data_IF_559411789687
#
_entry.id   IF_559411789687
#
_cell.length_a   1.000
_cell.length_b   1.000
_cell.length_c   1.000
_cell.angle_alpha   90.00
_cell.angle_beta   90.00
_cell.angle_gamma   90.00
#
_symmetry.space_group_name_H-M   'P 1'
#
loop_
_entity.id
_entity.type
_entity.pdbx_description
1 polymer ?
#
# COMPACT_ATOMS: atom_id res chain seq x y z
N UNK A 1 -12.34 -65.31 -59.47
CA UNK A 1 -11.66 -63.80 -60.03
C UNK A 1 -12.15 -63.89 -58.87
N UNK A 2 -11.25 -63.76 -57.34
CA UNK A 2 -11.32 -63.31 -55.76
C UNK A 2 -11.21 -62.25 -56.13
N UNK A 3 -11.87 -61.48 -55.52
CA UNK A 3 -11.83 -59.74 -55.09
C UNK A 3 -11.46 -59.66 -53.36
N UNK A 4 -10.42 -59.43 -53.31
CA UNK A 4 -9.64 -59.12 -51.93
C UNK A 4 -10.08 -57.40 -51.85
N UNK A 5 -11.13 -57.51 -50.34
CA UNK A 5 -11.62 -56.13 -49.56
C UNK A 5 -10.31 -55.63 -48.69
N UNK A 6 -9.96 -55.06 -49.03
CA UNK A 6 -8.56 -54.49 -48.04
C UNK A 6 -9.27 -52.92 -46.66
N UNK A 7 -9.64 -53.91 -45.63
CA UNK A 7 -10.15 -52.29 -44.66
C UNK A 7 -9.15 -51.74 -44.61
N UNK A 8 -9.28 -50.69 -44.32
CA UNK A 8 -8.40 -49.57 -43.86
C UNK A 8 -9.00 -48.98 -42.64
N UNK A 9 -8.48 -49.22 -41.35
CA UNK A 9 -8.42 -49.18 -40.59
C UNK A 9 -7.82 -47.30 -40.03
N UNK A 10 -8.69 -46.77 -39.43
CA UNK A 10 -8.35 -45.11 -39.31
C UNK A 10 -8.33 -45.06 -38.01
N UNK A 11 -6.92 -44.89 -37.67
CA UNK A 11 -6.79 -45.06 -36.38
C UNK A 11 -7.04 -43.25 -35.96
N UNK A 12 -8.17 -42.74 -35.10
CA UNK A 12 -7.76 -41.34 -34.71
C UNK A 12 -7.05 -41.51 -33.55
N UNK A 13 -5.70 -40.39 -33.57
CA UNK A 13 -5.25 -40.19 -32.53
C UNK A 13 -5.65 -38.80 -31.84
N UNK A 14 -6.61 -39.00 -30.48
CA UNK A 14 -7.29 -37.83 -29.65
C UNK A 14 -6.21 -37.42 -29.20
N UNK A 15 -5.49 -36.67 -29.76
CA UNK A 15 -5.04 -35.46 -28.66
C UNK A 15 -5.17 -34.96 -27.36
N UNK A 16 -5.17 -35.60 -26.45
CA UNK A 16 -6.01 -34.71 -25.50
C UNK A 16 -5.16 -33.58 -24.90
N UNK A 17 -5.05 -32.59 -24.87
CA UNK A 17 -4.15 -31.38 -24.49
C UNK A 17 -5.18 -31.36 -23.21
N UNK A 18 -4.20 -31.75 -22.37
CA UNK A 18 -4.73 -31.69 -21.03
C UNK A 18 -3.83 -30.30 -20.47
N UNK A 19 -4.51 -29.06 -20.68
CA UNK A 19 -4.17 -27.73 -19.95
C UNK A 19 -4.08 -27.64 -18.78
N UNK A 20 -2.73 -28.04 -18.58
CA UNK A 20 -2.21 -27.74 -16.70
C UNK A 20 -2.56 -26.49 -16.66
N UNK A 21 -3.55 -26.08 -16.23
CA UNK A 21 -3.83 -24.87 -15.57
C UNK A 21 -2.90 -24.77 -14.47
N UNK A 22 -1.60 -24.00 -14.56
CA UNK A 22 -0.80 -23.89 -13.26
C UNK A 22 -1.84 -22.71 -12.62
N UNK A 23 -2.22 -22.98 -11.32
CA UNK A 23 -2.53 -21.66 -10.99
C UNK A 23 -1.58 -20.39 -10.75
N UNK A 24 -2.36 -19.68 -10.69
CA UNK A 24 -1.49 -18.39 -10.82
C UNK A 24 -0.27 -18.50 -9.91
N UNK A 25 1.12 -18.00 -9.86
CA UNK A 25 2.00 -17.21 -8.66
C UNK A 25 0.99 -16.77 -7.61
N UNK A 26 0.81 -17.30 -6.16
CA UNK A 26 1.06 -16.29 -5.53
C UNK A 26 1.48 -15.59 -5.19
N UNK A 27 1.39 -13.96 -5.88
CA UNK A 27 2.27 -12.61 -5.27
C UNK A 27 1.53 -12.25 -4.12
N UNK A 28 2.71 -11.59 -3.58
CA UNK A 28 2.33 -10.84 -2.31
C UNK A 28 1.78 -9.61 -2.21
N UNK A 29 0.58 -9.34 -2.55
CA UNK A 29 -0.48 -8.38 -2.65
C UNK A 29 -1.28 -7.27 -1.45
N UNK A 30 -1.15 -5.99 -1.18
CA UNK A 30 -1.71 -5.92 0.12
C UNK A 30 -2.72 -4.89 -0.67
N UNK A 31 -3.84 -4.23 0.29
CA UNK A 31 -4.71 -3.62 -0.10
C UNK A 31 -5.04 -2.35 0.73
N UNK A 32 -5.37 -0.93 0.88
CA UNK A 32 -5.33 -0.11 1.55
C UNK A 32 -6.77 -0.48 2.06
N UNK A 33 -7.21 -0.40 3.97
CA UNK A 33 -8.78 -0.92 4.00
C UNK A 33 -9.64 0.78 3.97
N UNK A 34 -8.99 2.13 3.33
CA UNK A 34 -9.54 2.87 3.34
C UNK A 34 -10.72 2.55 1.95
N UNK A 35 -9.66 2.01 1.21
CA UNK A 35 -10.57 1.82 -0.18
C UNK A 35 -12.04 1.14 0.13
N UNK A 36 -12.31 0.44 1.46
CA UNK A 36 -13.79 -0.16 1.46
C UNK A 36 -13.86 0.41 2.65
N UNK A 37 -13.87 2.03 2.33
CA UNK A 37 -14.66 2.78 3.85
C UNK A 37 -16.11 2.93 3.55
N UNK A 38 -16.30 2.63 2.55
CA UNK A 38 -18.33 2.58 2.47
C UNK A 38 -18.67 1.37 3.64
N UNK A 39 -17.88 0.64 3.32
CA UNK A 39 -18.39 -0.80 3.82
C UNK A 39 -17.68 -1.31 5.46
N UNK A 40 -16.59 -0.60 6.09
CA UNK A 40 -16.12 -1.05 7.11
C UNK A 40 -14.93 0.44 7.53
N UNK A 41 -15.45 1.44 7.03
CA UNK A 41 -14.97 2.83 7.83
C UNK A 41 -15.31 3.62 8.88
N UNK A 42 -16.24 3.00 9.69
CA UNK A 42 -16.45 3.20 10.90
C UNK A 42 -16.15 1.91 12.32
N UNK A 43 -16.11 2.01 12.88
CA UNK A 43 -15.96 0.83 14.42
C UNK A 43 -17.40 0.13 14.02
N UNK A 44 -18.32 0.43 13.78
CA UNK A 44 -19.79 -0.13 14.16
C UNK A 44 -19.83 -1.05 12.40
N UNK A 45 -19.56 -0.22 11.41
CA UNK A 45 -19.24 -1.22 10.05
C UNK A 45 -18.35 -1.68 9.90
N UNK A 46 -17.19 -1.95 10.44
CA UNK A 46 -16.13 -2.80 10.69
C UNK A 46 -16.49 -3.98 11.06
N UNK A 47 -16.85 -4.00 12.53
CA UNK A 47 -17.32 -5.06 13.63
C UNK A 47 -18.80 -5.91 12.65
N UNK A 48 -19.47 -5.40 12.19
CA UNK A 48 -20.20 -5.49 11.31
C UNK A 48 -20.18 -6.80 10.24
N UNK A 49 -18.93 -6.16 9.30
CA UNK A 49 -18.58 -6.32 7.73
C UNK A 49 -17.31 -7.29 7.65
N UNK A 50 -16.30 -7.07 8.52
CA UNK A 50 -14.95 -7.63 8.60
C UNK A 50 -14.78 -8.79 8.17
N UNK A 51 -15.81 -9.97 8.78
CA UNK A 51 -15.50 -11.07 8.46
C UNK A 51 -15.79 -11.46 6.97
N UNK A 52 -16.86 -10.91 6.31
CA UNK A 52 -17.48 -11.18 4.93
C UNK A 52 -16.34 -10.51 3.77
N UNK A 53 -16.18 -8.93 4.16
CA UNK A 53 -14.92 -8.07 3.63
C UNK A 53 -13.87 -8.79 3.57
N UNK A 54 -13.06 -9.71 4.88
CA UNK A 54 -11.87 -9.72 4.60
C UNK A 54 -11.72 -11.30 3.92
N UNK A 55 -12.61 -11.92 4.46
CA UNK A 55 -12.87 -13.17 3.03
C UNK A 55 -12.78 -12.99 1.60
N UNK A 56 -13.45 -11.71 1.44
CA UNK A 56 -13.60 -11.39 0.12
C UNK A 56 -12.42 -11.52 -0.20
N UNK A 57 -11.99 -10.26 0.30
CA UNK A 57 -10.26 -9.76 -0.34
C UNK A 57 -9.33 -11.12 -0.21
N UNK A 58 -9.11 -11.84 0.68
CA UNK A 58 -8.49 -12.91 0.70
C UNK A 58 -8.82 -13.50 -0.69
N UNK A 59 -10.12 -14.22 -0.97
CA UNK A 59 -10.44 -14.74 -2.30
C UNK A 59 -9.87 -13.89 -3.43
N UNK A 60 -9.75 -13.03 -3.31
CA UNK A 60 -9.18 -12.19 -4.72
C UNK A 60 -7.69 -12.51 -4.64
N UNK A 61 -7.07 -12.46 -3.60
CA UNK A 61 -5.87 -13.36 -3.86
C UNK A 61 -5.14 -12.09 -3.01
N UNK A 62 -5.49 -10.87 -2.81
CA UNK A 62 -4.55 -9.83 -1.52
C UNK A 62 -4.11 -10.92 -0.41
N UNK A 63 -3.09 -10.84 0.20
CA UNK A 63 -1.85 -11.52 1.17
C UNK A 63 -1.82 -10.35 2.41
N UNK A 64 -2.16 -9.45 2.61
CA UNK A 64 -1.98 -8.57 3.22
C UNK A 64 -2.60 -6.91 3.29
N UNK A 65 -3.44 -6.77 4.12
CA UNK A 65 -3.76 -5.15 3.84
C UNK A 65 -2.88 -3.91 4.78
N UNK A 66 -3.50 -2.84 4.50
CA UNK A 66 -3.29 -1.37 5.44
C UNK A 66 -4.41 -1.13 5.80
N UNK A 67 -4.27 -1.03 7.52
CA UNK A 67 -5.29 0.08 8.15
C UNK A 67 -4.86 1.63 8.02
N UNK A 68 -6.03 1.92 7.96
CA UNK A 68 -6.53 3.56 8.26
C UNK A 68 -7.17 4.38 9.30
N UNK A 69 -7.61 3.31 10.42
CA UNK A 69 -8.25 3.66 11.62
C UNK A 69 -7.86 3.29 12.86
N UNK A 70 -6.96 4.25 13.60
CA UNK A 70 -6.48 4.14 14.53
C UNK A 70 -7.04 5.36 15.81
N UNK A 71 -7.56 4.63 16.54
CA UNK A 71 -8.45 5.83 17.79
C UNK A 71 -7.61 6.64 18.47
N UNK A 72 -5.85 6.18 18.60
CA UNK A 72 -5.11 6.98 19.61
C UNK A 72 -4.84 6.51 20.91
N UNK A 73 -5.67 5.38 21.05
CA UNK A 73 -5.64 4.86 22.45
C UNK A 73 -5.19 3.48 22.48
N UNK A 74 -5.35 2.75 21.57
CA UNK A 74 -4.30 1.30 21.83
C UNK A 74 -5.61 0.42 20.54
N UNK A 75 -6.45 0.78 19.67
CA UNK A 75 -7.24 0.35 19.11
C UNK A 75 -7.24 0.41 17.70
N UNK A 76 -7.34 -0.53 16.37
CA UNK A 76 -7.74 -0.30 15.39
C UNK A 76 -8.81 -0.49 14.98
N UNK A 77 -9.49 0.24 14.15
CA UNK A 77 -11.27 -0.05 13.40
C UNK A 77 -11.66 -0.47 14.65
N UNK A 78 -11.78 -0.06 16.54
CA UNK A 78 -11.87 -0.12 17.75
C UNK A 78 -11.69 -1.60 18.24
N UNK A 79 -11.21 -2.33 17.49
CA UNK A 79 -10.85 -3.83 18.40
C UNK A 79 -9.45 -3.33 19.34
N UNK A 80 -9.37 -4.82 19.98
CA UNK A 80 -8.23 -4.54 20.44
C UNK A 80 -6.91 -5.07 19.42
N UNK A 81 -5.69 -5.09 18.92
CA UNK A 81 -4.78 -5.65 18.11
C UNK A 81 -4.62 -7.07 18.19
N UNK A 82 -4.70 -7.76 19.41
CA UNK A 82 -4.58 -9.19 19.52
C UNK A 82 -6.37 -9.63 19.34
N UNK A 83 -6.96 -9.16 19.00
CA UNK A 83 -8.46 -9.69 18.21
C UNK A 83 -8.48 -9.43 16.89
N UNK A 84 -8.14 -8.45 17.00
CA UNK A 84 -7.79 -8.01 14.85
C UNK A 84 -6.89 -8.75 14.33
N UNK A 85 -5.79 -9.14 14.73
CA UNK A 85 -4.86 -10.46 14.02
C UNK A 85 -5.39 -11.19 14.30
N UNK A 86 -6.15 -11.80 15.35
CA UNK A 86 -6.56 -12.98 15.00
C UNK A 86 -7.84 -13.42 14.16
N UNK A 87 -8.64 -11.79 13.77
CA UNK A 87 -9.52 -12.49 12.42
C UNK A 87 -8.85 -12.04 10.80
N UNK A 88 -8.06 -11.04 11.23
CA UNK A 88 -6.74 -11.07 10.03
C UNK A 88 -6.23 -12.95 9.74
N UNK A 89 -5.83 -13.20 10.53
CA UNK A 89 -5.50 -14.68 10.30
C UNK A 89 -6.28 -15.63 9.93
N UNK A 90 -7.56 -15.72 10.82
CA UNK A 90 -8.72 -16.92 10.37
C UNK A 90 -8.86 -16.41 8.46
N UNK A 91 -8.77 -14.99 7.77
CA UNK A 91 -8.92 -14.76 6.83
C UNK A 91 -7.47 -15.39 5.94
N UNK A 92 -6.91 -15.25 6.58
CA UNK A 92 -5.34 -15.65 5.91
C UNK A 92 -4.75 -14.27 5.07
N UNK A 93 -4.86 -12.98 6.20
CA UNK A 93 -4.52 -12.01 6.08
C UNK A 93 -3.18 -11.67 6.78
N UNK A 94 -2.74 -10.75 6.52
CA UNK A 94 -1.92 -9.88 7.86
C UNK A 94 -1.53 -8.74 7.63
N UNK A 95 -1.80 -7.75 8.32
CA UNK A 95 -1.66 -6.35 8.59
C UNK A 95 0.17 -6.05 8.16
N UNK A 96 0.23 -5.28 7.36
CA UNK A 96 1.66 -5.24 7.22
C UNK A 96 2.07 -4.12 7.51
N UNK A 97 1.21 -2.57 7.14
CA UNK A 97 0.89 -1.35 7.06
C UNK A 97 -0.38 -0.46 7.99
N UNK A 98 -0.05 0.79 8.26
CA UNK A 98 -1.14 1.39 8.90
C UNK A 98 -0.75 3.27 8.85
N UNK A 99 -2.00 3.43 8.14
CA UNK A 99 -1.77 5.15 8.11
C UNK A 99 -2.31 5.68 9.20
N UNK A 100 -1.50 6.72 10.19
CA UNK A 100 -1.70 6.96 11.33
C UNK A 100 -1.33 8.88 10.76
N UNK A 101 -2.22 9.38 11.81
CA UNK A 101 -1.85 11.17 11.26
C UNK A 101 -2.40 11.24 12.85
N UNK A 102 -0.69 12.07 13.48
CA UNK A 102 -0.60 12.70 14.68
C UNK A 102 0.11 13.87 14.40
N UNK A 103 -0.32 14.94 14.38
CA UNK A 103 0.61 16.25 13.01
C UNK A 103 1.00 17.25 14.91
N UNK A 104 1.89 17.85 14.56
CA UNK A 104 2.47 18.76 15.30
C UNK A 104 1.46 20.04 15.47
N UNK A 105 1.03 20.66 16.45
CA UNK A 105 0.04 22.14 16.89
C UNK A 105 1.39 22.98 16.63
N UNK A 106 0.75 24.48 17.08
CA UNK A 106 1.47 25.41 16.55
C UNK A 106 2.56 26.05 17.49
N UNK A 107 2.32 25.40 19.17
CA UNK A 107 3.18 25.42 19.99
C UNK A 107 4.24 24.49 19.80
N UNK A 108 4.26 23.01 19.16
CA UNK A 108 5.22 22.26 19.03
C UNK A 108 6.26 23.10 17.59
N UNK A 109 5.44 23.25 16.80
CA UNK A 109 6.09 24.24 15.16
C UNK A 109 6.98 25.52 15.97
N UNK A 110 6.21 26.63 17.10
CA UNK A 110 7.08 27.50 17.01
C UNK A 110 8.27 27.01 18.55
N UNK A 111 8.28 26.06 18.91
CA UNK A 111 9.08 26.13 20.22
C UNK A 111 9.69 24.79 19.61
N UNK A 112 9.31 23.96 18.22
CA UNK A 112 10.27 22.29 17.60
C UNK A 112 10.47 21.80 19.28
N UNK A 113 9.96 21.47 19.88
CA UNK A 113 9.87 20.60 20.83
C UNK A 113 8.54 19.72 20.67
N UNK A 114 8.57 18.67 20.89
CA UNK A 114 8.11 17.63 20.00
C UNK A 114 7.43 16.47 21.14
N UNK A 115 8.46 16.92 22.80
CA UNK A 115 8.04 15.70 23.62
C UNK A 115 7.45 15.20 23.84
N UNK A 116 6.35 16.45 24.05
CA UNK A 116 4.61 15.72 24.31
C UNK A 116 4.30 14.52 23.47
N UNK A 117 4.38 14.33 22.28
CA UNK A 117 3.85 13.89 21.45
C UNK A 117 4.48 12.27 21.30
N UNK A 118 5.48 12.46 22.00
CA UNK A 118 6.62 11.00 21.80
C UNK A 118 5.72 9.93 22.45
N UNK A 119 5.05 10.21 23.85
CA UNK A 119 4.53 9.04 24.35
C UNK A 119 3.24 8.49 23.87
N UNK A 120 2.57 9.24 22.90
CA UNK A 120 1.28 8.83 22.06
C UNK A 120 2.07 7.92 21.13
N UNK A 121 3.31 8.10 20.32
CA UNK A 121 3.72 7.20 19.52
C UNK A 121 4.15 6.35 20.36
N UNK A 122 4.52 6.34 21.82
CA UNK A 122 4.93 4.60 22.02
C UNK A 122 3.57 3.26 22.40
N UNK A 123 2.76 4.64 22.90
CA UNK A 123 1.09 3.64 22.56
C UNK A 123 0.98 3.15 21.61
N UNK A 124 0.96 4.58 20.22
CA UNK A 124 0.91 3.98 18.91
C UNK A 124 1.63 2.52 18.69
N UNK A 125 2.80 2.84 18.51
CA UNK A 125 3.61 2.21 17.92
C UNK A 125 3.51 0.54 19.11
N UNK A 126 3.13 0.52 20.23
CA UNK A 126 2.91 -0.83 20.96
C UNK A 126 1.91 -1.81 20.73
N UNK A 127 0.86 -0.88 20.37
CA UNK A 127 -0.59 -1.04 19.49
C UNK A 127 0.00 -2.02 18.65
N UNK A 128 0.46 -1.21 17.36
CA UNK A 128 1.13 -2.23 16.07
C UNK A 128 1.81 -3.08 16.30
N UNK A 129 2.50 -3.10 16.96
CA UNK A 129 3.40 -4.31 16.89
C UNK A 129 3.07 -5.60 17.30
N UNK A 130 1.95 -5.56 18.11
CA UNK A 130 1.25 -6.58 18.28
C UNK A 130 0.16 -6.85 17.46
N UNK A 131 -0.06 -6.46 16.58
CA UNK A 131 -0.50 -6.91 15.10
C UNK A 131 0.26 -7.14 14.16
N UNK A 132 2.31 -7.11 14.39
CA UNK A 132 3.09 -7.68 13.90
C UNK A 132 3.19 -6.84 12.59
N UNK A 133 2.69 -5.01 12.46
CA UNK A 133 2.62 -4.32 11.38
C UNK A 133 4.38 -4.00 11.32
N UNK A 134 4.61 -3.93 9.74
CA UNK A 134 5.66 -3.72 9.26
C UNK A 134 6.40 -2.16 9.21
N UNK A 135 4.94 -1.11 9.11
CA UNK A 135 5.49 0.16 8.48
C UNK A 135 3.89 0.88 9.47
N UNK A 136 4.36 1.85 10.02
CA UNK A 136 3.58 3.03 10.28
C UNK A 136 3.84 4.15 8.97
N UNK A 137 2.55 4.50 8.91
CA UNK A 137 2.56 5.85 7.59
C UNK A 137 2.08 6.80 8.18
N UNK A 138 2.44 8.19 7.99
CA UNK A 138 2.02 9.44 8.04
C UNK A 138 1.34 9.65 6.61
N UNK A 139 -0.16 9.69 6.37
CA UNK A 139 -0.39 9.54 5.19
C UNK A 139 -0.66 11.02 4.44
N UNK A 140 -0.19 12.10 5.28
CA UNK A 140 -0.46 13.31 5.30
C UNK A 140 0.34 14.77 5.61
N UNK A 141 0.34 15.25 5.27
CA UNK A 141 0.86 16.87 6.28
C UNK A 141 -0.53 18.00 6.14
N UNK A 142 -0.10 18.58 7.12
CA UNK A 142 -1.09 20.15 7.28
C UNK A 142 -0.96 20.58 6.11
N UNK A 143 -2.13 20.83 5.05
CA UNK A 143 -2.39 21.55 4.01
C UNK A 143 -1.64 22.79 3.66
N UNK A 144 -1.34 23.27 5.01
CA UNK A 144 -1.38 24.88 4.89
C UNK A 144 0.46 25.27 5.64
N UNK A 145 2.01 23.68 5.64
CA UNK A 145 2.98 24.93 6.47
C UNK A 145 3.12 25.75 5.26
N UNK A 146 3.27 27.05 6.71
CA UNK A 146 4.06 27.45 5.11
C UNK A 146 5.09 28.10 4.78
N UNK A 147 6.14 27.58 5.53
CA UNK A 147 7.46 27.78 4.97
C UNK A 147 8.38 26.10 5.26
N UNK A 148 9.37 26.49 4.20
CA UNK A 148 10.27 25.28 4.69
C UNK A 148 11.00 24.96 5.98
N UNK A 149 11.35 25.76 7.18
CA UNK A 149 11.30 25.90 8.37
C UNK A 149 10.49 24.79 9.15
N UNK A 150 9.29 25.09 9.32
CA UNK A 150 8.00 24.30 9.44
C UNK A 150 8.20 23.12 8.60
N UNK A 151 8.59 22.70 7.25
CA UNK A 151 8.72 21.33 6.88
C UNK A 151 10.07 20.67 7.38
N UNK A 152 10.98 21.29 7.51
CA UNK A 152 12.27 20.91 8.73
C UNK A 152 11.71 20.37 9.86
N UNK A 153 11.03 20.90 10.27
CA UNK A 153 10.74 20.14 12.29
C UNK A 153 9.57 19.43 11.88
N UNK A 154 9.06 19.10 10.71
CA UNK A 154 8.53 17.90 10.83
C UNK A 154 9.17 16.86 10.52
N UNK A 155 10.44 17.38 9.38
CA UNK A 155 11.45 16.16 9.36
C UNK A 155 11.92 15.43 10.72
N UNK A 156 12.09 16.39 11.67
CA UNK A 156 12.94 16.32 12.64
C UNK A 156 12.04 15.52 13.36
N UNK A 157 10.84 15.58 13.58
CA UNK A 157 9.70 14.99 14.21
C UNK A 157 9.60 13.71 13.28
N UNK A 158 9.53 13.23 12.14
CA UNK A 158 9.39 11.79 11.68
C UNK A 158 10.81 11.15 12.02
N UNK A 159 11.96 11.41 11.64
CA UNK A 159 13.12 11.20 12.51
C UNK A 159 13.11 10.90 13.83
N UNK A 160 12.21 11.28 14.34
CA UNK A 160 12.46 11.20 16.08
C UNK A 160 10.97 9.92 16.40
N UNK A 161 10.03 9.78 15.48
CA UNK A 161 9.75 8.72 15.24
C UNK A 161 9.34 7.22 14.66
N UNK A 162 10.44 7.72 13.73
CA UNK A 162 11.14 6.43 12.90
C UNK A 162 12.18 5.72 13.86
N UNK A 163 12.54 6.78 14.37
CA UNK A 163 13.16 5.95 15.92
C UNK A 163 13.33 5.22 16.62
N UNK A 164 11.96 5.57 17.31
CA UNK A 164 11.23 4.93 18.05
C UNK A 164 10.39 3.46 17.15
N UNK A 165 10.27 3.53 15.87
CA UNK A 165 9.36 2.27 15.34
C UNK A 165 10.90 1.16 14.78
N UNK A 166 12.00 2.11 14.79
CA UNK A 166 12.93 1.53 14.63
C UNK A 166 13.50 0.47 15.94
N UNK A 167 13.54 1.00 17.02
CA UNK A 167 14.09 0.25 18.21
C UNK A 167 12.54 -1.01 18.50
N UNK A 168 11.54 -0.67 17.86
CA UNK A 168 10.87 -1.94 18.19
C UNK A 168 10.66 -3.26 16.89
N UNK A 169 11.76 -2.66 15.91
CA UNK A 169 11.56 -3.60 14.55
C UNK A 169 10.91 -3.32 13.28
N UNK A 170 10.18 -1.83 13.40
CA UNK A 170 9.39 -1.53 12.59
C UNK A 170 10.30 0.11 11.73
N UNK A 171 9.17 0.37 10.60
CA UNK A 171 9.74 1.58 9.84
C UNK A 171 8.75 2.45 9.95
N UNK A 172 8.95 3.76 9.65
CA UNK A 172 7.89 5.07 10.01
C UNK A 172 8.38 5.66 8.35
N UNK A 173 6.71 5.93 7.61
CA UNK A 173 7.31 6.20 6.54
C UNK A 173 5.75 7.29 6.66
N UNK A 174 6.49 8.53 5.28
CA UNK A 174 5.12 9.15 4.61
C UNK A 174 5.05 8.85 3.37
N UNK A 175 3.58 9.01 3.22
CA UNK A 175 2.52 8.85 1.86
C UNK A 175 2.06 10.44 1.69
N UNK A 176 2.40 10.36 0.01
CA UNK A 176 2.07 11.57 -0.85
C UNK A 176 0.92 11.61 -1.65
N UNK A 177 0.31 12.99 -1.45
CA UNK A 177 -0.31 12.93 -2.43
C UNK A 177 0.43 14.14 -4.08
N UNK A 178 -0.80 14.71 -4.54
CA UNK A 178 -0.50 15.56 -5.32
C UNK A 178 0.32 17.08 -4.82
N UNK A 179 0.01 17.21 -3.90
CA UNK A 179 0.23 18.63 -3.49
C UNK A 179 1.74 18.73 -2.76
N UNK A 180 2.41 17.86 -2.33
CA UNK A 180 3.66 17.36 -2.21
C UNK A 180 4.80 17.63 -2.90
N UNK A 181 4.24 17.60 -4.48
CA UNK A 181 5.09 18.10 -5.51
C UNK A 181 5.03 19.21 -5.75
N UNK A 182 3.93 19.89 -5.17
CA UNK A 182 4.27 21.76 -5.52
C UNK A 182 5.68 22.35 -4.48
N UNK A 183 5.77 23.58 -5.03
CA UNK A 183 6.93 24.41 -4.47
C UNK A 183 6.51 25.16 -3.03
N UNK A 184 7.38 25.36 -1.95
CA UNK A 184 7.29 26.01 -0.81
C UNK A 184 8.52 26.92 -0.71
N UNK A 185 8.70 28.31 -0.97
CA UNK A 185 9.66 29.00 -0.80
C UNK A 185 10.82 28.56 -2.11
N UNK A 186 10.46 27.94 -3.58
CA UNK A 186 10.95 27.73 -4.32
C UNK A 186 11.72 26.70 -4.46
N UNK A 187 11.56 25.69 -4.08
CA UNK A 187 11.64 23.99 -3.20
C UNK A 187 10.57 23.33 -3.53
N UNK A 188 10.87 22.17 -4.43
CA UNK A 188 9.40 21.26 -4.31
C UNK A 188 9.10 20.41 -2.57
N UNK A 189 8.38 20.37 -2.23
CA UNK A 189 7.85 19.89 -1.16
C UNK A 189 8.25 17.99 -0.89
N UNK A 190 8.11 17.68 -1.37
CA UNK A 190 8.31 16.42 -1.22
C UNK A 190 10.37 16.08 -1.30
N UNK A 191 10.62 16.43 -2.30
CA UNK A 191 11.96 16.87 -2.63
C UNK A 191 12.56 17.32 -1.17
N UNK A 192 12.28 18.22 -0.97
CA UNK A 192 12.72 18.82 0.91
C UNK A 192 12.62 18.37 1.88
N UNK A 193 11.59 16.90 1.81
CA UNK A 193 11.20 16.23 2.78
C UNK A 193 12.19 14.68 3.13
N UNK A 194 12.61 14.45 1.41
CA UNK A 194 13.27 13.19 1.69
C UNK A 194 14.90 13.58 1.77
N UNK A 195 15.17 15.19 1.23
CA UNK A 195 16.50 15.47 1.38
C UNK A 195 17.19 15.77 3.13
N UNK A 196 15.79 15.85 3.98
CA UNK A 196 15.68 16.18 5.42
C UNK A 196 15.52 15.24 6.47
N UNK A 197 15.01 13.83 6.13
CA UNK A 197 14.85 13.21 6.70
C UNK A 197 16.13 11.70 6.67
N UNK A 198 16.44 11.02 7.77
CA UNK A 198 17.25 10.40 7.59
C UNK A 198 16.78 9.00 7.03
N UNK A 199 17.30 8.36 6.19
CA UNK A 199 16.97 7.18 5.32
C UNK A 199 17.12 5.73 6.10
N UNK A 200 17.48 5.71 7.34
CA UNK A 200 18.03 5.05 8.61
C UNK A 200 16.50 4.55 9.06
N UNK A 201 15.61 5.74 9.44
CA UNK A 201 14.77 5.65 10.01
C UNK A 201 13.26 6.19 9.32
N UNK A 202 13.54 6.72 8.69
CA UNK A 202 12.12 6.93 7.44
C UNK A 202 12.26 6.76 6.36
N UNK A 203 11.18 6.34 5.60
CA UNK A 203 10.98 5.93 3.91
C UNK A 203 9.73 6.62 3.63
N UNK A 204 9.61 6.67 2.26
CA UNK A 204 8.67 7.35 1.56
C UNK A 204 7.64 6.33 0.96
N UNK A 205 6.12 5.92 1.02
CA UNK A 205 5.42 5.71 0.67
C UNK A 205 4.58 6.08 -0.85
N UNK A 206 5.74 5.79 -1.96
CA UNK A 206 5.41 6.72 -2.82
C UNK A 206 3.89 6.15 -3.44
N UNK A 207 2.21 7.25 -3.55
CA UNK A 207 1.76 6.71 -4.30
C UNK A 207 1.40 7.03 -5.72
N UNK A 208 2.05 6.27 -6.79
CA UNK A 208 2.37 6.49 -7.86
C UNK A 208 1.06 6.94 -9.03
N UNK A 209 0.20 7.13 -8.47
CA UNK A 209 -1.15 8.08 -9.31
C UNK A 209 -1.34 9.37 -8.73
N UNK A 210 -0.93 9.54 -7.65
CA UNK A 210 -0.69 11.06 -7.04
C UNK A 210 0.52 11.67 -7.44
N UNK A 211 1.72 11.21 -7.70
CA UNK A 211 2.68 11.75 -8.50
C UNK A 211 2.33 11.87 -9.52
N UNK A 212 2.10 11.38 -10.41
CA UNK A 212 1.46 10.89 -12.28
C UNK A 212 0.85 11.85 -12.27
N UNK A 213 -0.26 12.35 -11.12
CA UNK A 213 -1.59 13.39 -11.26
C UNK A 213 -1.04 14.66 -11.10
N UNK A 214 0.02 14.44 -10.65
CA UNK A 214 1.13 15.84 -10.06
C UNK A 214 1.83 16.29 -11.46
N UNK A 215 2.14 15.26 -13.10
CA UNK A 215 2.85 15.71 -13.56
C UNK A 215 4.43 15.17 -13.35
N UNK A 216 4.75 14.12 -12.28
CA UNK A 216 5.70 13.79 -12.14
C UNK A 216 5.75 12.09 -11.99
N UNK A 217 7.15 11.84 -12.80
CA UNK A 217 7.29 10.73 -12.91
C UNK A 217 7.53 9.85 -11.47
N UNK A 218 6.69 8.80 -11.21
CA UNK A 218 7.39 7.92 -10.19
C UNK A 218 8.92 7.22 -10.34
N UNK A 219 8.91 7.04 -11.60
CA UNK A 219 10.42 6.28 -11.76
C UNK A 219 11.62 7.37 -11.68
N UNK A 220 11.47 8.63 -12.34
CA UNK A 220 12.53 9.30 -12.30
C UNK A 220 12.46 9.84 -10.50
N UNK A 221 12.04 9.79 -9.41
CA UNK A 221 11.98 9.94 -8.10
C UNK A 221 12.72 8.51 -7.94
N UNK A 222 12.16 7.44 -8.42
CA UNK A 222 13.18 6.32 -7.68
C UNK A 222 14.71 6.20 -8.01
N UNK A 223 14.72 6.90 -9.13
CA UNK A 223 16.75 6.83 -10.19
C UNK A 223 17.45 8.24 -9.29
N UNK A 224 16.46 9.54 -8.75
CA UNK A 224 16.79 10.37 -7.84
C UNK A 224 17.20 9.71 -6.62
N UNK A 225 16.63 9.45 -6.17
CA UNK A 225 16.53 8.64 -4.51
C UNK A 225 16.50 7.32 -4.41
N UNK A 226 17.45 6.22 -4.94
CA UNK A 226 16.97 5.07 -4.68
C UNK A 226 17.16 4.75 -3.03
N UNK A 227 16.46 3.41 -3.21
CA UNK A 227 16.08 2.61 -1.56
C UNK A 227 15.56 3.55 -1.23
N UNK A 228 14.61 4.50 -1.20
CA UNK A 228 13.79 5.51 0.02
C UNK A 228 12.38 5.54 -0.24
N UNK A 229 12.08 4.34 -0.95
CA UNK A 229 10.50 3.85 -1.08
C UNK A 229 10.42 2.46 -0.93
N UNK A 230 10.07 1.77 0.46
CA UNK A 230 10.17 0.43 0.88
C UNK A 230 8.82 -0.36 0.64
N UNK A 231 7.67 0.73 0.70
CA UNK A 231 6.46 0.35 0.30
C UNK A 231 6.15 1.53 -0.85
N UNK A 232 5.56 1.08 -1.59
CA UNK A 232 4.57 1.56 -2.62
C UNK A 232 2.69 1.87 -2.74
N UNK A 233 2.14 2.73 -2.73
CA UNK A 233 0.92 2.82 -3.26
C UNK A 233 0.66 2.67 -4.58
N UNK A 234 0.33 1.52 -5.06
CA UNK A 234 -0.31 1.11 -6.20
C UNK A 234 -1.81 1.26 -6.77
N UNK A 235 -2.50 2.76 -7.28
CA UNK A 235 -3.10 3.54 -6.88
C UNK A 235 -3.44 3.95 -8.81
N UNK A 236 -4.58 4.31 -9.33
CA UNK A 236 -5.16 4.55 -10.58
C UNK A 236 -6.14 5.45 -10.27
N UNK A 237 -6.65 6.22 -11.25
CA UNK A 237 -7.67 7.07 -11.36
C UNK A 237 -8.91 6.58 -10.54
N UNK A 238 -9.11 4.88 -10.70
CA UNK A 238 -9.68 4.04 -10.16
C UNK A 238 -9.37 2.34 -10.24
N UNK A 239 -9.95 1.99 -10.88
CA UNK A 239 -8.83 0.62 -10.80
C UNK A 239 -8.37 0.59 -10.94
N UNK A 240 -6.93 -0.67 -10.81
CA UNK A 240 -5.26 -0.46 -11.44
C UNK A 240 -5.27 -1.11 -12.67
N UNK A 241 -4.72 -0.38 -13.43
CA UNK A 241 -4.82 -0.28 -15.05
C UNK A 241 -5.46 0.08 -16.25
N UNK A 242 -6.98 0.42 -15.02
CA UNK A 242 -7.97 0.81 -16.07
C UNK A 242 -7.61 1.74 -17.31
N UNK A 243 -6.95 3.29 -16.39
CA UNK A 243 -7.13 4.53 -17.34
C UNK A 243 -5.89 4.53 -18.45
N UNK A 244 -5.09 3.29 -18.36
CA UNK A 244 -3.81 3.10 -19.10
C UNK A 244 -2.79 4.24 -19.35
N UNK A 245 -2.92 5.50 -18.01
CA UNK A 245 -2.05 6.65 -17.83
C UNK A 245 -0.87 6.19 -16.95
N UNK A 246 -1.23 5.53 -16.13
CA UNK A 246 0.14 5.18 -14.91
C UNK A 246 0.80 3.87 -15.10
N UNK A 247 2.79 4.18 -15.41
CA UNK A 247 2.74 3.23 -16.13
C UNK A 247 3.71 2.14 -15.38
N UNK A 248 2.64 1.34 -14.92
CA UNK A 248 2.71 0.79 -13.91
C UNK A 248 4.38 -0.59 -14.45
N UNK A 249 4.03 -1.26 -15.82
CA UNK A 249 5.54 -1.96 -16.14
C UNK A 249 6.30 -1.02 -15.81
N UNK A 250 7.16 0.10 -15.85
CA UNK A 250 8.17 0.93 -15.48
C UNK A 250 8.14 1.03 -14.35
N UNK A 251 7.39 1.03 -13.84
CA UNK A 251 7.28 1.47 -12.03
C UNK A 251 8.11 0.07 -11.44
N UNK A 252 7.54 -1.23 -11.42
CA UNK A 252 7.79 -2.28 -11.09
C UNK A 252 8.85 -3.10 -11.57
N UNK A 253 9.41 -2.82 -12.77
CA UNK A 253 10.47 -2.81 -13.57
C UNK A 253 11.59 -2.36 -12.47
N UNK A 254 11.30 -0.91 -12.08
CA UNK A 254 12.25 -0.27 -11.21
C UNK A 254 12.46 -0.10 -9.89
N UNK A 255 11.39 -1.16 -9.52
CA UNK A 255 10.70 -1.56 -7.70
C UNK A 255 12.44 -1.67 -7.20
N UNK A 256 13.11 -2.37 -7.61
CA UNK A 256 14.39 -2.81 -6.64
C UNK A 256 15.37 -1.44 -6.35
N UNK A 257 15.44 -0.68 -7.61
CA UNK A 257 16.00 0.49 -7.90
C UNK A 257 15.69 1.66 -6.40
N UNK A 258 13.93 1.48 -6.54
CA UNK A 258 13.49 2.01 -4.95
C UNK A 258 13.49 1.72 -4.05
N UNK A 259 13.80 0.37 -3.97
CA UNK A 259 14.20 -0.55 -2.78
C UNK A 259 12.34 -1.13 -2.25
N UNK A 260 11.57 -1.24 -3.02
CA UNK A 260 10.10 -1.55 -2.41
C UNK A 260 10.74 -3.19 -2.07
N UNK A 261 9.60 -3.42 -1.22
CA UNK A 261 9.62 -4.23 -0.47
C UNK A 261 8.03 -4.76 -0.27
N UNK A 262 7.86 -4.21 -0.43
CA UNK A 262 5.98 -4.11 -0.09
C UNK A 262 4.96 -3.21 -1.02
N UNK A 263 4.01 -3.85 -1.83
CA UNK A 263 3.22 -2.57 -2.39
C UNK A 263 1.88 -2.87 -1.56
N UNK A 264 0.94 -1.84 -1.66
CA UNK A 264 -0.69 -1.52 -1.60
C UNK A 264 -1.15 -1.21 -2.30
N UNK A 265 -2.42 -1.98 -3.00
CA UNK A 265 -3.71 -1.10 -4.22
C UNK A 265 -4.48 -0.27 -3.07
N UNK A 266 -4.42 1.17 -3.59
CA UNK A 266 -5.88 1.94 -3.09
C UNK A 266 -6.47 2.17 -3.92
N UNK A 267 -8.07 1.90 -3.51
CA UNK A 267 -9.14 2.58 -4.89
C UNK A 267 -9.89 3.61 -3.99
N UNK A 268 -9.84 4.74 -4.51
CA UNK A 268 -11.28 5.59 -3.99
C UNK A 268 -11.95 5.76 -4.63
N UNK A 269 -12.14 5.59 -5.67
CA UNK A 269 -13.23 6.28 -6.95
C UNK A 269 -13.89 4.74 -7.34
N UNK A 270 -15.04 3.80 -7.73
CA UNK A 270 -14.79 2.73 -8.42
C UNK A 270 -15.47 3.86 -10.05
N UNK A 271 -15.46 2.82 -11.53
CA UNK A 271 -15.81 2.94 -12.31
C UNK A 271 -17.01 3.18 -12.49
N UNK A 272 -18.08 4.19 -13.21
CA UNK A 272 -19.50 4.22 -12.96
C UNK A 272 -20.12 2.83 -13.95
N UNK A 273 -19.67 1.80 -14.53
CA UNK A 273 -19.49 0.83 -14.61
C UNK A 273 -19.27 -0.52 -14.11
N UNK A 274 -18.60 -0.29 -12.86
CA UNK A 274 -18.71 -1.26 -11.89
C UNK A 274 -19.43 -0.80 -11.15
N UNK A 275 -19.50 0.37 -10.22
CA UNK A 275 -20.10 0.66 -9.54
C UNK A 275 -19.98 -0.23 -8.09
N UNK A 276 -19.27 -0.52 -7.73
CA UNK A 276 -19.04 -1.79 -6.73
C UNK A 276 -18.01 -1.60 -6.21
N UNK A 277 -17.24 -1.40 -4.77
CA UNK A 277 -15.94 -1.57 -4.48
C UNK A 277 -15.68 -2.55 -4.35
N UNK A 278 -16.25 -3.99 -4.37
CA UNK A 278 -15.50 -5.32 -3.97
C UNK A 278 -15.35 -5.53 -5.11
N UNK A 279 -15.89 -5.36 -6.37
CA UNK A 279 -15.90 -5.85 -7.44
C UNK A 279 -14.64 -5.05 -8.10
N UNK A 280 -14.47 -3.72 -7.83
CA UNK A 280 -13.26 -2.49 -8.19
C UNK A 280 -11.66 -3.20 -7.55
N UNK A 281 -11.82 -3.63 -6.56
CA UNK A 281 -10.80 -4.80 -5.80
C UNK A 281 -10.62 -6.01 -6.64
N UNK A 282 -11.66 -6.52 -6.74
CA UNK A 282 -11.09 -7.94 -7.77
C UNK A 282 -10.70 -7.45 -9.31
N UNK A 283 -11.25 -6.15 -10.06
CA UNK A 283 -10.66 -5.98 -11.10
C UNK A 283 -8.89 -5.67 -10.85
N UNK A 284 -8.91 -4.96 -9.76
CA UNK A 284 -7.50 -4.40 -9.38
C UNK A 284 -6.34 -5.62 -9.06
N UNK A 285 -7.30 -6.71 -8.37
CA UNK A 285 -6.10 -7.57 -7.88
C UNK A 285 -5.56 -8.48 -9.72
N UNK A 286 -7.06 -8.95 -10.04
CA UNK A 286 -7.09 -9.65 -12.05
C UNK A 286 -5.77 -8.91 -12.21
N UNK A 287 -6.22 -7.44 -12.62
CA UNK A 287 -4.61 -6.92 -13.21
C UNK A 287 -3.45 -7.00 -13.09
N UNK A 288 -3.24 -7.16 -11.61
CA UNK A 288 -1.30 -6.95 -10.61
C UNK A 288 -0.95 -8.30 -10.76
N UNK A 289 -2.62 -9.79 -10.75
CA UNK A 289 -1.77 -10.91 -10.53
C UNK A 289 -1.60 -11.76 -11.70
N UNK A 290 -2.21 -10.68 -13.39
CA UNK A 290 -1.46 -11.63 -14.44
C UNK A 290 -0.58 -10.65 -14.94
N UNK A 291 -0.28 -9.28 -14.80
CA UNK A 291 0.67 -8.68 -14.51
C UNK A 291 2.04 -9.18 -15.06
N UNK A 292 2.98 -9.59 -16.26
CA UNK A 292 3.99 -9.96 -15.83
C UNK A 292 5.28 -9.45 -15.18
N UNK A 293 5.16 -8.24 -15.24
CA UNK A 293 5.92 -6.99 -14.32
C UNK A 293 6.12 -7.54 -12.98
N UNK A 294 4.73 -8.15 -12.25
CA UNK A 294 4.69 -7.93 -11.11
C UNK A 294 5.11 -9.35 -10.93
N UNK A 295 6.40 -9.26 -9.66
CA UNK A 295 6.82 -9.93 -9.32
C UNK A 295 6.02 -10.98 -7.89
N UNK A 296 6.65 -12.30 -7.93
CA UNK A 296 5.98 -13.35 -6.66
C UNK A 296 5.60 -12.41 -5.46
N UNK A 297 7.21 -11.89 -5.00
CA UNK A 297 7.39 -10.79 -3.88
C UNK A 297 8.71 -10.15 -4.05
N UNK A 298 9.03 -9.19 -3.41
CA UNK A 298 9.73 -7.69 -3.39
C UNK A 298 10.62 -8.08 -2.18
N UNK A 299 10.28 -9.10 -1.01
CA UNK A 299 10.82 -8.82 0.46
C UNK A 299 12.27 -9.70 0.18
N UNK A 300 12.54 -10.19 -0.46
CA UNK A 300 14.05 -10.73 -0.65
C UNK A 300 15.18 -10.11 -1.27
#
# INVERSE_FOLDING_TARGET
MKKIIIAIASIAFVFSFASCSQKPAKKEMGIQLYSLRTLIGSDEDFAANKTEVLKALADMGYTCVEAANYDGEGHIYGEEPEQLKADLDAAGLKMISTHVNHWLDDENLASKDFSNRMDWWKTCIAAHKKLGVKYIVMPSMPGDLPTLADVKTYCEYYNAIGKLCADQGMKFGFHNHSGEFEKIEGKVFYDYMIENTDPRYVFFQMDVYWADNAGVSPVEYFKRYPGRFECIHVKDWREVGQSGKVGFDAIFNNAALAGVKDYVVEIEETSPEVGDILESCRISADYLLSAPFVKESYSE
#
